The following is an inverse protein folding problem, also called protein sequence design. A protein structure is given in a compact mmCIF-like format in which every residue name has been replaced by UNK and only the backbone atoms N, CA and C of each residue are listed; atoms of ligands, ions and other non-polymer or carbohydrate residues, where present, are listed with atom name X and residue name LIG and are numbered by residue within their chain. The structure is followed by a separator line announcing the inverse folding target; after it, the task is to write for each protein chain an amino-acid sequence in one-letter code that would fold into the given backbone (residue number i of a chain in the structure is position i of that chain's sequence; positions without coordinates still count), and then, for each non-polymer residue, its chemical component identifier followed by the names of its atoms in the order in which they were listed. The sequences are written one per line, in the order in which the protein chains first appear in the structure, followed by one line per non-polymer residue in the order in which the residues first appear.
data_IF_389699447834
#
_entry.id   IF_389699447834
#
_cell.length_a   1.000
_cell.length_b   1.000
_cell.length_c   1.000
_cell.angle_alpha   90.00
_cell.angle_beta   90.00
_cell.angle_gamma   90.00
#
_symmetry.space_group_name_H-M   'P 1'
#
loop_
_entity.id
_entity.type
_entity.pdbx_description
1 polymer ?
#
# COMPACT_ATOMS: atom_id res chain seq x y z
N UNK A 1 -6.63 -18.62 -24.31
CA UNK A 1 -5.13 -18.22 -23.96
C UNK A 1 -5.06 -18.62 -23.14
N UNK A 2 -3.43 -18.73 -22.73
CA UNK A 2 -2.97 -19.40 -21.58
C UNK A 2 -2.93 -18.45 -20.25
N UNK A 3 -3.33 -19.22 -19.53
CA UNK A 3 -3.51 -18.86 -18.04
C UNK A 3 -2.48 -17.55 -17.72
N UNK A 4 -2.30 -16.17 -17.14
CA UNK A 4 -1.18 -15.51 -16.64
C UNK A 4 -0.75 -15.91 -15.45
N UNK A 5 0.51 -15.83 -16.13
CA UNK A 5 1.73 -16.13 -14.53
C UNK A 5 1.83 -15.03 -13.73
N UNK A 6 1.03 -15.15 -12.34
CA UNK A 6 1.32 -14.06 -11.09
C UNK A 6 2.56 -14.23 -10.62
N UNK A 7 2.97 -13.90 -10.18
CA UNK A 7 4.04 -13.39 -8.88
C UNK A 7 3.63 -12.82 -7.95
N UNK A 8 3.49 -13.51 -6.77
CA UNK A 8 2.61 -12.67 -5.33
C UNK A 8 3.94 -12.81 -4.24
N UNK A 9 4.21 -11.03 -4.52
CA UNK A 9 5.00 -10.78 -3.73
C UNK A 9 4.88 -10.47 -2.06
N UNK A 10 5.00 -11.07 -1.22
CA UNK A 10 4.28 -11.27 0.46
C UNK A 10 2.79 -11.91 0.40
N UNK A 11 3.06 -13.29 -0.14
CA UNK A 11 1.79 -14.34 -0.08
C UNK A 11 1.12 -14.50 0.85
N UNK A 12 1.58 -14.91 1.90
CA UNK A 12 1.24 -15.32 3.59
C UNK A 12 0.90 -13.94 4.20
N UNK A 13 0.98 -12.39 3.45
CA UNK A 13 -0.03 -11.22 4.26
C UNK A 13 -1.26 -11.49 3.46
N UNK A 14 -2.23 -10.11 4.12
CA UNK A 14 -3.54 -10.41 4.11
C UNK A 14 -3.90 -9.67 2.44
N UNK A 15 -3.01 -9.30 1.96
CA UNK A 15 -3.15 -9.08 0.02
C UNK A 15 -2.80 -10.04 -0.66
N UNK A 16 -1.83 -10.65 -0.20
CA UNK A 16 -1.78 -11.84 -0.81
C UNK A 16 -2.10 -13.15 -0.53
N UNK A 17 -3.05 -13.29 0.45
CA UNK A 17 -4.07 -14.02 0.27
C UNK A 17 -5.63 -13.86 -0.39
N UNK A 18 -5.72 -12.75 0.25
CA UNK A 18 -6.73 -12.21 -0.61
C UNK A 18 -6.48 -12.18 -2.10
N UNK A 19 -5.48 -11.89 -2.93
CA UNK A 19 -4.88 -12.27 -4.67
C UNK A 19 -5.34 -13.72 -4.44
N UNK A 20 -4.70 -14.65 -3.98
CA UNK A 20 -4.62 -16.16 -4.20
C UNK A 20 -6.22 -16.52 -4.28
N UNK A 21 -6.82 -16.02 -3.09
CA UNK A 21 -8.92 -16.38 -3.36
C UNK A 21 -9.30 -15.94 -4.43
N UNK A 22 -8.82 -14.66 -4.96
CA UNK A 22 -9.07 -14.35 -6.46
C UNK A 22 -8.46 -15.37 -7.66
N UNK A 23 -7.50 -15.76 -7.59
CA UNK A 23 -6.75 -16.62 -8.03
C UNK A 23 -7.64 -17.86 -8.44
N UNK A 24 -8.08 -18.11 -7.31
CA UNK A 24 -8.24 -19.91 -7.06
C UNK A 24 -9.85 -20.11 -8.17
N UNK A 25 -10.25 -19.00 -7.41
CA UNK A 25 -11.91 -18.77 -8.80
C UNK A 25 -11.65 -18.94 -10.17
N UNK A 26 -10.42 -18.37 -10.57
CA UNK A 26 -10.13 -18.49 -11.95
C UNK A 26 -9.12 -18.58 -12.31
N UNK A 27 -8.60 -20.23 -12.26
CA UNK A 27 -7.87 -20.86 -12.50
C UNK A 27 -7.53 -21.15 -13.89
N UNK A 28 -8.59 -21.02 -14.77
CA UNK A 28 -8.64 -20.83 -16.21
C UNK A 28 -7.45 -19.32 -16.57
N UNK A 29 -7.58 -18.38 -15.84
CA UNK A 29 -7.01 -17.32 -16.05
C UNK A 29 -6.00 -16.93 -15.91
N UNK A 30 -5.39 -17.10 -14.61
CA UNK A 30 -4.22 -16.93 -13.31
C UNK A 30 -3.89 -18.42 -13.14
N UNK A 31 -2.46 -18.11 -12.96
CA UNK A 31 -1.57 -19.03 -12.37
C UNK A 31 -0.51 -18.31 -11.13
N UNK A 32 -0.81 -18.81 -10.12
CA UNK A 32 0.54 -18.09 -9.05
C UNK A 32 1.64 -18.76 -9.50
N UNK A 33 2.47 -18.07 -10.04
CA UNK A 33 3.75 -18.94 -10.69
C UNK A 33 4.96 -18.99 -9.51
N UNK A 34 4.97 -17.65 -8.90
CA UNK A 34 5.51 -17.55 -8.06
C UNK A 34 5.06 -17.12 -6.63
N UNK A 35 6.06 -17.60 -5.28
CA UNK A 35 5.26 -16.86 -3.55
C UNK A 35 6.29 -16.83 -2.82
N UNK A 36 6.23 -15.94 -2.63
CA UNK A 36 7.24 -15.15 -1.58
C UNK A 36 6.50 -14.14 -0.37
N UNK A 37 7.14 -14.96 0.65
CA UNK A 37 6.76 -14.70 2.78
C UNK A 37 8.25 -14.12 2.99
N UNK A 38 8.66 -13.59 3.79
CA UNK A 38 9.36 -13.04 4.56
C UNK A 38 9.93 -14.19 5.41
N UNK A 39 9.20 -14.90 6.15
CA UNK A 39 9.70 -15.91 7.10
C UNK A 39 9.03 -16.72 7.64
N UNK A 40 7.67 -16.89 7.27
CA UNK A 40 6.70 -17.55 7.23
C UNK A 40 6.77 -18.92 6.47
N UNK A 41 7.33 -19.67 6.66
CA UNK A 41 7.59 -20.87 6.12
C UNK A 41 6.53 -21.64 6.03
N UNK A 42 5.52 -21.77 7.04
CA UNK A 42 4.72 -22.67 7.96
C UNK A 42 3.36 -22.14 6.58
N UNK A 43 2.94 -21.14 6.67
CA UNK A 43 2.16 -20.32 5.59
C UNK A 43 2.26 -20.88 4.40
N UNK A 44 3.78 -20.52 4.02
CA UNK A 44 3.80 -20.28 2.64
C UNK A 44 3.93 -22.19 2.20
N UNK A 45 4.52 -23.00 2.59
CA UNK A 45 4.27 -23.97 2.47
C UNK A 45 3.26 -24.77 2.32
N UNK A 46 1.98 -24.07 2.74
CA UNK A 46 0.60 -24.60 2.55
C UNK A 46 0.01 -23.96 1.38
N UNK A 47 0.79 -22.70 1.02
CA UNK A 47 0.10 -21.83 0.22
C UNK A 47 0.54 -23.06 -1.22
N UNK A 48 1.86 -23.18 -1.30
CA UNK A 48 2.54 -23.98 -2.07
C UNK A 48 1.83 -25.40 -2.22
N UNK A 49 1.57 -26.44 -1.30
CA UNK A 49 0.53 -27.49 -1.74
C UNK A 49 -0.38 -27.26 -2.41
N UNK A 50 -1.27 -26.01 -1.98
CA UNK A 50 -2.73 -25.71 -3.06
C UNK A 50 -2.14 -25.13 -4.18
N UNK A 51 -1.64 -24.36 -4.40
CA UNK A 51 -0.92 -23.26 -5.40
C UNK A 51 -0.13 -23.98 -6.48
N UNK A 52 1.10 -24.71 -6.29
CA UNK A 52 1.83 -25.45 -6.97
C UNK A 52 2.45 -24.71 -8.00
N UNK A 53 3.50 -23.73 -6.64
CA UNK A 53 4.37 -22.64 -7.61
C UNK A 53 5.42 -23.38 -8.52
N UNK A 54 6.40 -22.87 -9.22
CA UNK A 54 7.00 -23.00 -9.81
C UNK A 54 8.35 -22.70 -8.55
N UNK A 55 8.55 -21.73 -8.23
CA UNK A 55 9.20 -21.28 -7.71
C UNK A 55 8.95 -20.68 -6.04
N UNK A 56 8.91 -21.03 -4.79
CA UNK A 56 9.03 -20.42 -3.89
C UNK A 56 10.28 -19.74 -2.92
N UNK A 57 9.97 -18.30 -2.25
CA UNK A 57 10.99 -17.82 -1.81
C UNK A 57 10.74 -17.33 -0.23
N UNK A 58 11.87 -17.45 0.47
CA UNK A 58 11.84 -16.86 1.71
C UNK A 58 12.93 -15.46 1.92
N UNK A 59 12.22 -14.67 2.01
CA UNK A 59 13.54 -13.26 2.18
C UNK A 59 14.11 -13.22 3.26
N UNK A 60 13.86 -14.15 4.32
CA UNK A 60 15.05 -13.89 5.39
C UNK A 60 15.94 -15.14 4.99
N UNK A 61 16.92 -15.64 4.75
CA UNK A 61 18.28 -16.51 4.24
C UNK A 61 17.65 -17.73 5.11
N UNK A 62 17.73 -17.15 6.57
CA UNK A 62 18.02 -18.58 7.41
C UNK A 62 16.51 -19.10 7.36
N UNK A 63 15.81 -18.50 6.80
CA UNK A 63 14.32 -19.91 6.67
C UNK A 63 14.65 -20.69 5.39
N UNK A 64 15.28 -20.77 4.56
CA UNK A 64 15.52 -21.25 3.35
C UNK A 64 15.69 -23.23 3.77
N UNK A 65 16.02 -23.34 4.69
CA UNK A 65 16.64 -24.22 4.83
C UNK A 65 15.03 -25.38 6.06
N UNK A 66 14.10 -24.23 6.44
CA UNK A 66 13.14 -24.81 6.82
C UNK A 66 11.64 -25.33 5.85
N UNK A 67 11.78 -23.83 4.85
CA UNK A 67 10.94 -24.27 3.60
C UNK A 67 11.56 -25.40 2.71
N UNK A 68 12.72 -25.78 2.79
CA UNK A 68 12.91 -26.55 1.68
C UNK A 68 12.12 -28.21 2.37
N UNK A 69 12.46 -28.53 3.59
CA UNK A 69 11.96 -29.84 4.69
C UNK A 69 10.29 -29.44 4.55
N UNK A 70 10.05 -28.31 4.82
CA UNK A 70 8.38 -28.24 4.97
C UNK A 70 7.88 -28.82 3.11
N UNK A 71 8.17 -27.92 2.27
CA UNK A 71 7.85 -28.61 1.06
C UNK A 71 7.95 -30.26 1.02
N UNK A 72 9.07 -30.90 1.07
CA UNK A 72 9.71 -32.05 0.96
C UNK A 72 8.85 -32.99 1.28
N UNK A 73 7.94 -32.76 3.26
CA UNK A 73 7.23 -33.26 3.80
C UNK A 73 5.81 -33.34 3.09
N UNK A 74 5.87 -31.99 2.58
CA UNK A 74 4.42 -31.96 1.62
C UNK A 74 4.18 -32.82 0.26
N UNK A 75 4.88 -33.50 -0.35
CA UNK A 75 5.26 -33.77 -1.37
C UNK A 75 5.06 -32.51 -2.70
N UNK A 76 5.80 -31.29 -2.62
CA UNK A 76 5.50 -30.42 -3.29
C UNK A 76 6.86 -30.26 -3.86
N UNK A 77 7.08 -30.22 -5.39
CA UNK A 77 7.85 -30.22 -6.35
C UNK A 77 8.15 -28.51 -6.42
N UNK A 78 8.72 -27.75 -6.14
CA UNK A 78 9.25 -26.65 -6.37
C UNK A 78 10.43 -26.08 -6.01
N UNK A 79 10.83 -25.20 -6.63
CA UNK A 79 12.17 -24.55 -6.64
C UNK A 79 12.01 -23.87 -5.88
N UNK A 80 13.01 -23.85 -4.24
CA UNK A 80 13.51 -22.84 -3.43
C UNK A 80 14.60 -21.89 -3.27
N UNK A 81 13.90 -20.46 -3.34
CA UNK A 81 15.53 -19.86 -3.06
C UNK A 81 15.11 -18.71 -1.68
N UNK A 82 15.95 -18.03 -1.26
CA UNK A 82 15.89 -17.03 -0.30
C UNK A 82 16.96 -15.59 -0.63
N UNK A 83 16.39 -14.90 0.29
CA UNK A 83 17.32 -13.18 0.41
C UNK A 83 16.55 -12.35 -0.82
N UNK A 84 16.52 -10.98 -0.17
CA UNK A 84 16.11 -9.98 -0.84
C UNK A 84 16.28 -9.89 -2.76
N UNK A 85 17.76 -10.38 -3.36
CA UNK A 85 17.87 -11.04 -4.40
C UNK A 85 17.11 -11.34 -4.85
N UNK A 86 17.10 -12.96 -4.58
CA UNK A 86 16.46 -13.79 -5.24
C UNK A 86 14.90 -13.28 -5.46
N UNK A 87 14.07 -12.53 -4.00
CA UNK A 87 12.89 -11.57 -4.67
C UNK A 87 13.13 -10.96 -5.58
N UNK A 88 13.90 -10.08 -5.87
CA UNK A 88 13.88 -8.87 -6.70
C UNK A 88 14.06 -9.51 -8.19
N UNK A 89 14.88 -10.72 -8.50
CA UNK A 89 15.16 -11.33 -9.40
C UNK A 89 13.81 -12.12 -10.05
N UNK A 90 13.10 -12.59 -9.08
CA UNK A 90 12.00 -13.67 -9.26
C UNK A 90 10.94 -12.15 -9.84
N UNK A 91 10.79 -11.24 -9.58
CA UNK A 91 9.86 -9.83 -9.64
C UNK A 91 10.12 -9.53 -10.90
N UNK A 92 11.38 -10.01 -11.58
CA UNK A 92 11.32 -9.16 -12.85
C UNK A 92 12.15 -10.47 -13.96
N UNK A 93 11.59 -11.67 -13.52
CA UNK A 93 12.03 -12.81 -13.96
C UNK A 93 10.88 -13.60 -15.51
N UNK A 94 11.19 -14.19 -15.62
CA UNK A 94 10.28 -14.97 -17.08
C UNK A 94 9.39 -15.82 -16.33
N UNK A 95 9.39 -16.23 -15.33
CA UNK A 95 8.40 -16.93 -14.71
C UNK A 95 6.86 -16.39 -14.06
N UNK A 96 6.80 -14.94 -14.33
CA UNK A 96 5.80 -14.14 -14.27
C UNK A 96 6.01 -13.36 -15.47
N UNK A 97 4.17 -12.75 -15.79
CA UNK A 97 3.81 -11.72 -16.71
C UNK A 97 2.92 -10.53 -15.68
N UNK A 98 3.25 -11.30 -14.49
CA UNK A 98 1.83 -10.21 -13.61
C UNK A 98 2.43 -10.24 -12.20
N UNK A 99 3.19 -8.97 -11.61
CA UNK A 99 3.51 -8.87 -10.52
C UNK A 99 2.91 -8.45 -9.22
N UNK A 100 2.28 -9.03 -8.06
CA UNK A 100 1.49 -8.06 -7.42
C UNK A 100 2.56 -7.80 -5.92
N UNK A 101 3.11 -6.83 -5.80
CA UNK A 101 3.47 -5.82 -4.90
C UNK A 101 3.33 -5.59 -3.72
N UNK A 102 3.31 -6.80 -2.51
CA UNK A 102 2.39 -6.76 -1.66
C UNK A 102 3.09 -6.73 0.04
N UNK A 103 4.66 -6.56 -0.08
CA UNK A 103 5.96 -6.25 0.48
C UNK A 103 5.36 -5.50 1.25
N UNK A 104 5.17 -5.15 2.79
CA UNK A 104 5.09 -3.73 3.87
C UNK A 104 6.17 -2.92 3.69
N UNK A 105 6.05 -2.46 3.34
CA UNK A 105 7.68 -0.67 3.84
C UNK A 105 8.58 -0.80 2.83
N UNK A 106 9.60 -0.40 3.15
CA UNK A 106 10.83 0.33 2.12
C UNK A 106 11.20 -1.02 1.66
N UNK A 107 11.08 -2.11 2.23
CA UNK A 107 11.31 -3.62 1.70
C UNK A 107 10.71 -3.70 0.79
N UNK A 108 9.80 -3.47 0.06
CA UNK A 108 9.34 -3.52 -1.22
C UNK A 108 9.64 -2.84 -2.56
N UNK A 109 10.64 -1.85 -2.27
CA UNK A 109 10.79 -1.22 -2.77
C UNK A 109 11.79 -1.66 -4.45
N UNK A 110 12.96 -2.20 -4.33
CA UNK A 110 14.08 -2.96 -4.77
C UNK A 110 13.20 -3.62 -6.37
N UNK A 111 12.00 -4.93 -5.33
CA UNK A 111 11.09 -5.79 -6.32
C UNK A 111 10.07 -5.21 -6.99
N UNK A 112 9.94 -3.91 -6.44
CA UNK A 112 8.78 -2.96 -7.12
C UNK A 112 9.58 -2.45 -8.30
N UNK A 113 10.48 -2.11 -8.18
CA UNK A 113 11.39 -1.17 -9.45
C UNK A 113 11.58 -2.39 -10.30
N UNK A 114 12.32 -3.60 -10.24
CA UNK A 114 12.72 -4.70 -10.33
C UNK A 114 11.44 -5.32 -11.51
N UNK A 115 9.97 -4.89 -11.25
CA UNK A 115 9.43 -5.46 -12.24
C UNK A 115 9.15 -4.37 -12.96
N UNK A 116 9.21 -2.76 -12.36
CA UNK A 116 8.43 -2.04 -13.34
C UNK A 116 9.34 -1.63 -14.31
N UNK A 117 10.87 -2.29 -14.44
CA UNK A 117 12.11 -2.06 -15.43
C UNK A 117 11.88 -3.64 -16.17
N UNK A 118 11.67 -4.46 -15.97
CA UNK A 118 11.20 -4.94 -16.57
C UNK A 118 9.99 -5.20 -17.35
N UNK A 119 9.25 -4.20 -17.42
CA UNK A 119 7.89 -4.22 -18.15
C UNK A 119 6.45 -4.85 -17.49
N UNK A 120 6.51 -5.77 -16.31
CA UNK A 120 5.73 -6.43 -15.91
C UNK A 120 4.59 -5.69 -15.52
N UNK A 121 3.06 -6.42 -15.73
CA UNK A 121 1.75 -5.77 -15.42
C UNK A 121 1.99 -5.78 -13.94
N UNK A 122 1.95 -4.74 -13.15
CA UNK A 122 2.38 -4.27 -11.51
C UNK A 122 1.27 -4.53 -11.04
N UNK A 123 0.83 -4.55 -9.78
CA UNK A 123 -0.13 -4.55 -8.98
C UNK A 123 -0.39 -4.01 -8.09
N UNK A 124 0.07 -2.82 -7.58
CA UNK A 124 0.67 -1.87 -6.46
C UNK A 124 -0.13 -2.01 -5.80
N UNK A 125 -0.31 -2.69 -4.15
CA UNK A 125 0.12 -2.51 -3.26
C UNK A 125 0.54 -2.43 -2.25
N UNK A 126 1.66 -1.94 -2.56
CA UNK A 126 2.66 -1.72 -1.44
C UNK A 126 3.12 0.47 -1.64
N UNK A 127 2.57 0.80 -0.78
CA UNK A 127 2.16 2.15 -1.07
C UNK A 127 3.30 2.71 -0.51
N UNK A 128 4.33 2.33 -0.11
CA UNK A 128 5.59 2.75 0.53
C UNK A 128 5.98 3.16 -0.61
N UNK A 129 6.92 2.14 -1.78
CA UNK A 129 7.40 2.19 -2.83
C UNK A 129 7.05 3.46 -3.88
N UNK A 130 5.86 3.64 -3.82
CA UNK A 130 5.53 4.89 -4.80
C UNK A 130 5.57 6.20 -3.69
N UNK A 131 5.52 5.85 -2.61
CA UNK A 131 5.96 7.39 -1.81
C UNK A 131 7.01 8.12 -1.61
N UNK A 132 7.82 6.64 -1.49
CA UNK A 132 9.40 6.97 -1.32
C UNK A 132 9.42 7.61 -2.85
N UNK A 133 9.20 6.44 -3.80
CA UNK A 133 9.95 6.34 -4.87
C UNK A 133 9.67 6.86 -6.06
N UNK A 134 8.18 7.77 -5.96
CA UNK A 134 7.21 7.91 -7.10
C UNK A 134 7.56 8.10 -8.49
N UNK A 135 8.46 9.52 -8.38
CA UNK A 135 9.04 9.63 -10.25
C UNK A 135 10.20 8.57 -10.61
N UNK A 136 10.71 7.87 -9.85
CA UNK A 136 12.04 6.66 -10.27
C UNK A 136 11.42 5.59 -10.55
N UNK A 137 9.90 5.49 -9.84
CA UNK A 137 9.02 4.18 -10.29
C UNK A 137 8.36 4.59 -11.59
N UNK A 138 7.70 5.58 -11.72
CA UNK A 138 7.09 6.14 -12.63
C UNK A 138 7.91 6.14 -14.35
N UNK A 139 9.31 6.11 -13.65
CA UNK A 139 10.27 6.37 -14.81
C UNK A 139 10.46 4.58 -15.19
N UNK A 140 11.07 4.27 -14.58
CA UNK A 140 11.46 2.85 -14.69
C UNK A 140 10.36 2.16 -15.01
N UNK A 141 8.48 2.15 -15.08
CA UNK A 141 7.32 1.49 -15.60
C UNK A 141 7.67 2.26 -17.29
N UNK A 142 8.07 3.71 -17.33
CA UNK A 142 7.78 3.95 -18.65
C UNK A 142 9.16 3.32 -20.03
N UNK A 143 9.96 3.13 -19.13
CA UNK A 143 10.80 2.67 -19.82
C UNK A 143 10.86 1.17 -20.29
N UNK A 144 10.54 0.01 -19.00
CA UNK A 144 9.81 -0.84 -18.96
C UNK A 144 8.53 -1.13 -20.11
N UNK A 145 8.03 -0.13 -20.70
CA UNK A 145 6.80 -0.75 -21.10
C UNK A 145 5.37 -1.51 -20.36
N UNK A 146 5.57 -1.44 -18.94
CA UNK A 146 4.98 -2.10 -18.02
C UNK A 146 3.40 -1.24 -17.84
N UNK A 147 2.44 -1.88 -17.13
CA UNK A 147 1.52 -1.32 -16.72
C UNK A 147 1.44 -1.68 -15.40
N UNK A 148 0.57 -0.43 -15.08
CA UNK A 148 0.58 -0.18 -13.23
C UNK A 148 -0.75 0.04 -13.10
N UNK A 149 -1.22 -0.95 -12.24
CA UNK A 149 -2.76 -0.86 -11.58
C UNK A 149 -2.61 -0.81 -9.91
N UNK A 150 -3.04 0.13 -9.74
CA UNK A 150 -3.29 0.12 -7.63
C UNK A 150 -4.27 -1.15 -7.67
N UNK A 151 -3.98 -1.57 -6.69
CA UNK A 151 -4.58 -2.65 -5.41
C UNK A 151 -5.33 -1.79 -4.28
N UNK A 152 -4.68 -0.52 -3.78
CA UNK A 152 -4.94 0.17 -2.73
C UNK A 152 -6.40 0.55 -2.87
N UNK A 153 -7.77 0.03 -2.17
CA UNK A 153 -9.03 0.40 -2.43
C UNK A 153 -9.20 1.74 -2.65
N UNK A 154 -8.69 2.77 -2.22
CA UNK A 154 -8.76 4.53 -2.72
C UNK A 154 -8.63 4.57 -4.15
N UNK A 155 -7.25 4.27 -4.46
CA UNK A 155 -6.88 4.50 -5.86
C UNK A 155 -7.00 3.50 -6.89
N UNK A 156 -7.51 2.39 -5.95
CA UNK A 156 -8.32 1.36 -7.33
C UNK A 156 -9.73 2.06 -7.42
N UNK A 157 -10.51 2.70 -6.66
CA UNK A 157 -11.63 3.37 -6.96
C UNK A 157 -11.40 4.67 -8.25
N UNK A 158 -10.33 5.15 -7.84
CA UNK A 158 -10.08 6.70 -8.95
C UNK A 158 -9.99 6.09 -10.19
N UNK A 159 -9.20 4.93 -10.15
CA UNK A 159 -8.80 4.37 -11.71
C UNK A 159 -9.79 3.84 -11.93
N UNK A 160 -10.60 3.26 -11.33
CA UNK A 160 -11.89 2.70 -12.13
C UNK A 160 -13.44 3.43 -12.68
N UNK A 161 -12.97 4.94 -11.89
CA UNK A 161 -13.70 6.13 -12.51
C UNK A 161 -12.93 7.15 -13.32
N UNK A 162 -12.01 6.83 -13.75
CA UNK A 162 -11.27 7.61 -14.49
C UNK A 162 -11.53 7.06 -16.02
N UNK A 163 -11.46 7.65 -17.09
CA UNK A 163 -11.26 6.82 -18.50
C UNK A 163 -10.29 6.47 -18.91
N UNK A 164 -10.32 4.81 -18.92
CA UNK A 164 -8.86 4.15 -19.22
C UNK A 164 -8.17 3.61 -17.95
N UNK A 165 -8.62 4.73 -17.13
CA UNK A 165 -7.63 3.83 -15.89
C UNK A 165 -6.42 5.50 -15.65
N UNK A 166 -5.92 5.35 -16.15
CA UNK A 166 -4.74 5.99 -15.58
C UNK A 166 -4.51 7.47 -17.04
N UNK A 167 -5.66 8.48 -17.39
CA UNK A 167 -5.62 9.23 -18.74
C UNK A 167 -4.72 10.54 -17.91
N UNK A 168 -4.56 11.40 -19.10
CA UNK A 168 -4.09 13.03 -18.52
C UNK A 168 -5.55 13.87 -17.82
N UNK A 169 -5.30 14.00 -16.54
CA UNK A 169 -6.49 14.41 -15.75
C UNK A 169 -6.95 15.78 -16.51
N UNK A 170 -5.98 16.54 -16.78
CA UNK A 170 -6.53 18.26 -17.73
C UNK A 170 -7.28 17.72 -18.69
N UNK A 171 -7.10 16.65 -19.66
CA UNK A 171 -7.65 16.12 -20.93
C UNK A 171 -8.72 15.54 -21.26
N UNK A 172 -9.27 15.04 -19.83
CA UNK A 172 -10.49 14.08 -19.90
C UNK A 172 -11.48 14.86 -18.66
N UNK A 173 -11.10 16.30 -18.22
CA UNK A 173 -11.93 17.46 -17.71
C UNK A 173 -11.92 17.23 -16.35
N UNK A 174 -11.26 16.24 -15.80
CA UNK A 174 -11.03 15.99 -13.92
C UNK A 174 -10.48 17.29 -13.29
N UNK A 175 -11.60 17.41 -12.58
CA UNK A 175 -11.17 19.02 -12.06
C UNK A 175 -10.68 19.26 -10.78
N UNK A 176 -10.65 17.64 -9.54
CA UNK A 176 -9.92 16.80 -8.69
C UNK A 176 -10.14 15.80 -7.99
N UNK A 177 -9.94 15.15 -7.41
CA UNK A 177 -9.78 13.54 -6.76
C UNK A 177 -10.22 13.82 -5.56
N UNK A 178 -10.91 13.11 -4.97
CA UNK A 178 -11.38 12.86 -3.46
C UNK A 178 -11.55 11.47 -2.96
N UNK A 179 -10.26 11.51 -1.89
CA UNK A 179 -10.48 10.17 -1.14
C UNK A 179 -10.70 10.54 -0.25
N UNK A 180 -11.78 9.10 0.08
CA UNK A 180 -12.52 8.68 1.18
C UNK A 180 -11.80 8.29 2.48
N UNK A 181 -11.43 8.22 3.72
CA UNK A 181 -11.49 8.02 4.70
C UNK A 181 -11.78 7.61 5.84
N UNK A 182 -11.71 6.26 6.59
CA UNK A 182 -13.21 5.84 7.42
C UNK A 182 -13.00 6.44 8.80
N UNK A 183 -11.87 7.93 9.14
CA UNK A 183 -11.83 8.60 10.07
C UNK A 183 -10.95 7.96 11.16
N UNK A 184 -10.59 6.55 10.85
CA UNK A 184 -10.21 5.69 12.20
C UNK A 184 -11.09 5.61 13.29
N UNK A 185 -10.45 4.91 14.63
CA UNK A 185 -10.98 4.50 15.60
C UNK A 185 -11.47 5.90 16.50
N UNK A 186 -10.70 6.76 15.83
CA UNK A 186 -10.57 7.79 17.45
C UNK A 186 -11.74 9.30 16.75
N UNK A 187 -12.15 9.12 15.24
CA UNK A 187 -13.16 9.58 14.70
C UNK A 187 -13.76 10.60 15.68
N UNK A 188 -13.81 12.07 15.96
CA UNK A 188 -14.91 12.88 17.39
C UNK A 188 -14.34 13.04 18.26
N UNK A 189 -13.09 12.84 18.64
CA UNK A 189 -12.42 12.56 20.05
C UNK A 189 -11.65 13.95 20.22
N UNK A 190 -11.44 14.88 21.17
CA UNK A 190 -10.67 15.71 21.42
C UNK A 190 -9.36 15.14 21.27
N UNK A 191 -8.32 15.97 20.86
CA UNK A 191 -7.11 15.98 21.25
C UNK A 191 -6.34 15.76 22.87
N UNK A 192 -7.32 16.57 23.48
CA UNK A 192 -6.99 15.79 24.86
C UNK A 192 -7.22 14.09 25.62
N UNK A 193 -7.98 13.66 24.77
CA UNK A 193 -8.39 12.39 24.99
C UNK A 193 -7.60 11.20 24.59
N UNK A 194 -6.52 11.49 23.70
CA UNK A 194 -5.79 10.95 22.59
C UNK A 194 -4.24 10.83 23.62
N UNK A 195 -4.34 11.59 24.78
CA UNK A 195 -2.66 11.43 25.55
C UNK A 195 -2.43 9.83 26.06
N UNK A 196 -3.51 8.52 26.51
CA UNK A 196 -3.94 7.51 27.10
C UNK A 196 -4.13 5.90 25.79
N UNK A 197 -3.57 6.82 25.08
CA UNK A 197 -4.06 5.45 23.65
C UNK A 197 -3.47 4.65 23.79
N UNK A 198 -3.94 3.00 23.83
CA UNK A 198 -2.98 1.92 23.79
C UNK A 198 -2.63 1.61 22.52
N UNK A 199 -1.65 0.53 21.97
CA UNK A 199 -1.81 0.43 20.69
C UNK A 199 -2.72 -0.50 20.25
N UNK A 200 -3.58 -1.39 21.25
CA UNK A 200 -4.08 -2.22 20.66
C UNK A 200 -5.95 -1.54 20.41
N UNK A 201 -5.78 0.01 21.18
CA UNK A 201 -6.94 0.65 20.85
C UNK A 201 -7.01 1.13 19.34
N UNK A 202 -5.94 1.44 19.23
CA UNK A 202 -5.33 2.08 17.76
C UNK A 202 -5.68 1.00 16.86
N UNK A 203 -5.48 -0.36 16.78
CA UNK A 203 -5.34 -1.27 16.26
C UNK A 203 -6.84 -1.80 15.99
N UNK A 204 -7.77 -1.37 16.81
CA UNK A 204 -9.23 -2.07 16.75
C UNK A 204 -10.17 -0.75 15.79
N UNK A 205 -9.19 -1.15 14.31
CA UNK A 205 -10.21 -0.20 13.47
C UNK A 205 -11.75 -0.64 12.89
N UNK A 206 -12.63 -0.15 13.21
CA UNK A 206 -14.06 -0.30 13.17
C UNK A 206 -14.89 -0.99 11.96
N UNK A 207 -14.13 -0.66 10.60
CA UNK A 207 -14.76 -1.25 9.59
C UNK A 207 -13.73 -2.48 8.56
N UNK A 208 -12.10 -2.50 8.63
CA UNK A 208 -11.31 -3.26 8.51
C UNK A 208 -10.96 -4.17 9.01
N UNK A 209 -10.17 -5.53 8.76
CA UNK A 209 -9.21 -6.19 9.69
C UNK A 209 -7.49 -6.11 9.38
N UNK A 210 -6.83 -5.22 9.22
CA UNK A 210 -5.50 -4.91 8.82
C UNK A 210 -4.51 -4.68 9.35
N UNK A 211 -3.32 -5.23 9.22
CA UNK A 211 -2.20 -4.95 10.04
C UNK A 211 -2.00 -3.89 10.84
N UNK A 212 -1.15 -4.39 11.88
CA UNK A 212 -0.82 -3.35 13.32
C UNK A 212 -0.31 -2.21 12.35
N UNK A 213 0.48 -1.82 11.84
CA UNK A 213 1.18 -0.67 11.19
C UNK A 213 0.21 -0.26 10.43
N UNK A 214 -0.40 -0.12 9.64
CA UNK A 214 -1.95 0.32 8.71
C UNK A 214 -2.85 0.85 9.80
N UNK A 215 -3.34 0.10 10.87
CA UNK A 215 -3.99 0.49 11.61
C UNK A 215 -3.89 1.48 12.70
N UNK A 216 -2.44 2.04 13.00
CA UNK A 216 -2.25 2.61 13.88
C UNK A 216 -2.56 4.30 12.44
N UNK A 217 -1.60 3.77 11.30
CA UNK A 217 -1.42 4.75 10.30
C UNK A 217 -2.80 5.41 10.12
N UNK A 218 -3.97 4.59 10.68
CA UNK A 218 -5.29 5.13 10.18
C UNK A 218 -5.82 6.07 11.13
N UNK A 219 -5.29 5.31 12.23
CA UNK A 219 -5.80 5.85 13.54
C UNK A 219 -5.60 7.36 14.18
N UNK A 220 -4.45 7.37 13.21
CA UNK A 220 -3.17 8.99 13.10
C UNK A 220 -4.01 9.73 11.62
N UNK A 221 -4.70 9.14 10.58
CA UNK A 221 -4.43 9.47 9.54
C UNK A 221 -3.50 9.73 8.58
N UNK A 222 -2.13 9.21 9.14
CA UNK A 222 -1.25 8.70 8.34
C UNK A 222 -1.38 8.06 7.05
N UNK A 223 -2.57 6.70 7.13
CA UNK A 223 -2.20 5.99 5.70
C UNK A 223 -3.28 7.22 4.93
N UNK A 224 -4.09 7.47 5.36
CA UNK A 224 -4.54 8.88 3.97
C UNK A 224 -3.51 9.92 3.94
N UNK A 225 -2.62 10.73 4.83
CA UNK A 225 -1.37 10.78 3.88
C UNK A 225 -1.16 10.34 2.92
N UNK A 226 -0.37 9.10 3.37
CA UNK A 226 0.47 8.29 1.95
C UNK A 226 -0.43 7.71 1.18
N UNK A 227 -1.51 8.13 1.13
CA UNK A 227 -2.53 8.22 0.02
C UNK A 227 -2.80 8.49 -1.02
N UNK A 228 -2.72 10.37 -0.05
CA UNK A 228 -2.55 11.81 -1.24
C UNK A 228 -1.33 11.85 -1.93
N UNK A 229 -0.37 11.29 -1.49
CA UNK A 229 0.96 11.24 -2.42
C UNK A 229 0.67 10.10 -3.35
N UNK A 230 0.61 8.81 -2.95
CA UNK A 230 0.40 8.17 -3.73
C UNK A 230 -0.51 8.52 -4.91
N UNK A 231 -1.98 9.27 -4.35
CA UNK A 231 -2.84 9.59 -5.74
C UNK A 231 -2.03 10.40 -6.60
N UNK A 232 -1.05 11.35 -6.13
CA UNK A 232 -0.24 12.44 -6.87
C UNK A 232 0.51 11.43 -7.99
N UNK A 233 1.30 10.51 -7.73
CA UNK A 233 2.03 10.29 -8.48
C UNK A 233 0.88 8.98 -9.55
N UNK A 234 0.35 8.69 -9.02
CA UNK A 234 -0.12 7.47 -9.82
C UNK A 234 -1.19 8.17 -10.90
N UNK A 235 -1.61 9.23 -10.37
CA UNK A 235 -2.67 9.92 -11.71
C UNK A 235 -1.94 11.27 -11.87
N UNK A 236 -0.67 11.82 -11.73
CA UNK A 236 -0.10 13.21 -11.67
C UNK A 236 -1.04 14.14 -11.31
N UNK A 237 -1.94 13.82 -10.33
CA UNK A 237 -3.16 15.00 -9.91
C UNK A 237 -2.29 16.17 -8.67
N UNK A 238 -2.41 17.58 -9.72
CA UNK A 238 -1.59 18.55 -8.65
C UNK A 238 -1.75 18.54 -7.28
N UNK A 239 -1.31 18.38 -6.34
CA UNK A 239 -1.84 18.59 -4.45
C UNK A 239 -3.07 18.97 -4.14
N UNK A 240 -2.47 20.13 -5.00
CA UNK A 240 -4.45 20.98 -4.68
C UNK A 240 -5.41 20.63 -5.08
N UNK A 241 -5.48 19.60 -6.19
CA UNK A 241 -6.86 19.25 -6.98
C UNK A 241 -6.83 17.74 -6.24
N UNK A 242 -6.79 17.19 -5.45
CA UNK A 242 -6.48 16.05 -4.27
C UNK A 242 -7.74 16.90 -2.94
N UNK A 243 -8.06 16.18 -2.99
CA UNK A 243 -9.37 16.32 -1.64
C UNK A 243 -9.86 15.04 -0.76
N UNK A 244 -9.46 15.36 0.36
CA UNK A 244 -9.68 14.26 1.81
C UNK A 244 -11.46 14.38 1.89
N UNK A 245 -11.87 13.30 2.35
CA UNK A 245 -13.41 13.47 3.19
C UNK A 245 -13.52 12.52 4.12
N UNK A 246 -13.69 12.08 5.08
CA UNK A 246 -14.25 10.87 6.05
C UNK A 246 -15.61 10.58 5.72
N UNK A 247 -15.42 9.30 5.40
CA UNK A 247 -17.01 8.80 5.43
C UNK A 247 -16.47 7.05 6.04
N UNK A 248 -17.43 7.23 7.15
CA UNK A 248 -17.64 6.63 8.71
C UNK A 248 -17.78 5.28 8.08
N UNK A 249 -18.85 4.95 6.70
CA UNK A 249 -19.33 3.88 6.76
C UNK A 249 -18.60 3.12 5.72
N UNK A 250 -17.04 3.58 4.89
CA UNK A 250 -16.29 3.23 4.31
C UNK A 250 -16.79 2.48 2.39
N UNK A 251 -17.94 3.14 2.29
CA UNK A 251 -18.65 1.90 1.15
C UNK A 251 -18.77 3.01 0.13
N UNK A 252 -18.47 3.84 -0.11
CA UNK A 252 -17.53 4.55 -1.23
C UNK A 252 -15.93 4.50 -1.12
N UNK A 253 -15.52 4.31 -1.48
CA UNK A 253 -13.83 4.17 -1.40
C UNK A 253 -13.28 5.21 -2.05
N UNK A 254 -13.60 6.15 -3.38
CA UNK A 254 -13.45 7.32 -3.59
C UNK A 254 -14.05 8.11 -4.72
N UNK A 255 -13.92 9.33 -5.35
CA UNK A 255 -14.79 10.02 -5.78
C UNK A 255 -13.82 10.80 -7.45
N UNK A 256 -14.10 11.04 -8.12
CA UNK A 256 -13.21 11.90 -9.26
C UNK A 256 -14.65 13.05 -9.70
N UNK A 257 -14.39 14.11 -9.65
CA UNK A 257 -14.99 15.51 -9.42
C UNK A 257 -14.57 16.30 -11.20
N UNK A 258 -15.52 16.59 -11.66
CA UNK A 258 -15.29 16.78 -13.35
C UNK A 258 -15.63 18.16 -13.50
N UNK A 259 -15.31 18.95 -14.42
CA UNK A 259 -15.43 20.10 -14.88
C UNK A 259 -17.09 20.71 -15.58
N UNK A 260 -17.54 19.90 -15.79
CA UNK A 260 -19.21 19.87 -16.26
C UNK A 260 -20.31 19.39 -15.19
N UNK A 261 -19.78 19.19 -13.67
CA UNK A 261 -19.93 19.04 -12.32
C UNK A 261 -20.82 17.74 -12.31
N UNK A 262 -20.08 17.11 -13.18
CA UNK A 262 -20.52 15.00 -12.84
C UNK A 262 -19.63 15.06 -11.70
N UNK A 263 -19.84 14.03 -10.49
CA UNK A 263 -19.21 13.27 -9.50
C UNK A 263 -19.42 11.96 -10.09
N UNK A 264 -17.88 10.78 -10.05
CA UNK A 264 -18.07 10.02 -10.45
C UNK A 264 -17.77 8.95 -8.97
N UNK A 265 -18.15 8.24 -8.29
CA UNK A 265 -17.98 7.20 -7.16
C UNK A 265 -17.90 6.00 -7.48
N UNK A 266 -17.18 5.22 -7.13
CA UNK A 266 -16.70 3.65 -6.48
C UNK A 266 -17.24 3.16 -5.47
N UNK A 267 -18.47 2.19 -5.19
CA UNK A 267 -18.56 1.70 -4.39
C UNK A 267 -18.43 0.46 -4.42
N UNK A 268 -18.60 -0.20 -2.86
CA UNK A 268 -18.34 -1.47 -2.49
C UNK A 268 -18.71 -1.88 -1.03
N UNK A 269 -18.81 -3.17 -0.81
CA UNK A 269 -18.62 -3.85 0.37
C UNK A 269 -16.86 -3.70 0.73
N UNK A 270 -16.65 -3.13 1.91
CA UNK A 270 -14.78 -3.22 2.30
C UNK A 270 -14.01 -4.39 2.33
N UNK A 271 -13.41 -5.10 1.01
CA UNK A 271 -13.07 -6.42 0.63
C UNK A 271 -12.36 -6.45 -0.04
N UNK A 272 -10.66 -6.50 -0.20
CA UNK A 272 -9.63 -5.75 -1.51
C UNK A 272 -9.85 -6.50 -1.82
N UNK A 273 -10.83 -7.86 -2.08
CA UNK A 273 -10.37 -8.93 -3.25
C UNK A 273 -11.26 -7.66 -4.26
N UNK A 274 -12.39 -7.03 -4.22
CA UNK A 274 -13.62 -6.07 -5.15
C UNK A 274 -11.82 -5.27 -6.35
N UNK A 275 -11.11 -4.87 -5.17
CA UNK A 275 -9.98 -3.96 -6.00
C UNK A 275 -8.78 -4.89 -7.11
N UNK A 276 -8.78 -6.24 -5.97
CA UNK A 276 -7.48 -7.18 -6.61
C UNK A 276 -8.35 -7.77 -8.21
N UNK A 277 -9.18 -8.12 -7.78
CA UNK A 277 -10.37 -9.06 -8.98
C UNK A 277 -10.32 -7.96 -10.14
N UNK A 278 -10.06 -6.15 -9.89
CA UNK A 278 -9.97 -5.26 -10.90
C UNK A 278 -8.79 -5.32 -11.70
N UNK A 279 -7.95 -4.99 -10.68
CA UNK A 279 -6.36 -5.07 -11.19
C UNK A 279 -5.98 -6.03 -11.99
N UNK A 280 -6.43 -7.39 -11.17
CA UNK A 280 -5.89 -8.40 -11.83
C UNK A 280 -6.55 -8.87 -13.44
N UNK A 281 -7.73 -8.53 -13.64
CA UNK A 281 -8.46 -8.91 -15.20
C UNK A 281 -8.89 -7.61 -15.71
N UNK A 282 -8.10 -6.19 -15.18
CA UNK A 282 -8.45 -5.50 -16.03
C UNK A 282 -8.21 -5.26 -17.68
N UNK A 283 -9.00 -4.56 -18.91
CA UNK A 283 -9.98 -3.92 -18.40
C UNK A 283 -11.18 -4.87 -17.96
N UNK A 284 -11.27 -6.05 -18.33
CA UNK A 284 -12.69 -7.13 -17.60
C UNK A 284 -12.77 -6.93 -16.31
N UNK A 285 -14.03 -7.31 -16.19
CA UNK A 285 -14.34 -7.29 -14.69
C UNK A 285 -14.37 -9.03 -14.17
N UNK A 286 -14.40 -9.75 -13.01
CA UNK A 286 -14.27 -10.74 -12.73
C UNK A 286 -15.16 -11.02 -11.63
N UNK A 287 -15.62 -12.04 -11.39
CA UNK A 287 -15.89 -12.40 -9.99
C UNK A 287 -15.31 -12.30 -8.78
N UNK A 288 -15.17 -11.40 -7.97
CA UNK A 288 -14.31 -11.39 -6.31
C UNK A 288 -14.49 -12.12 -5.66
N UNK A 289 -15.53 -12.87 -5.57
CA UNK A 289 -16.13 -13.38 -4.31
C UNK A 289 -16.81 -12.68 -3.70
N UNK A 290 -16.79 -11.52 -3.68
CA UNK A 290 -17.28 -10.56 -2.60
C UNK A 290 -19.17 -10.30 -2.63
N UNK A 291 -20.11 -10.36 -1.86
CA UNK A 291 -21.28 -9.98 -2.01
C UNK A 291 -21.78 -8.70 -2.26
N UNK A 292 -22.69 -8.44 -3.15
CA UNK A 292 -23.54 -7.37 -3.66
C UNK A 292 -23.74 -6.55 -2.91
N UNK A 293 -23.07 -4.98 -2.87
CA UNK A 293 -23.63 -3.76 -1.86
C UNK A 293 -25.07 -3.89 -2.02
N UNK A 294 -26.07 -3.71 -1.11
CA UNK A 294 -27.02 -3.50 -0.88
C UNK A 294 -27.66 -2.04 -0.62
N UNK A 295 -27.60 -0.98 -1.28
CA UNK A 295 -27.48 0.39 -0.94
C UNK A 295 -28.83 0.45 -0.29
N UNK A 296 -30.02 -0.32 0.19
CA UNK A 296 -31.20 0.32 0.83
C UNK A 296 -30.56 -0.05 1.98
N UNK A 297 -30.59 -1.23 2.65
CA UNK A 297 -29.65 -1.68 3.77
C UNK A 297 -28.69 -0.27 4.36
N UNK A 298 -28.17 0.61 3.87
CA UNK A 298 -27.22 1.35 4.16
C UNK A 298 -28.08 2.54 4.46
N UNK A 299 -29.07 2.76 3.56
CA UNK A 299 -30.02 3.99 3.95
C UNK A 299 -29.36 5.57 3.90
N UNK A 300 -28.51 5.62 4.33
CA UNK A 300 -27.54 6.77 4.44
C UNK A 300 -25.95 7.09 4.41
N UNK A 301 -25.61 8.19 3.91
CA UNK A 301 -23.94 8.17 3.30
C UNK A 301 -23.51 9.29 3.85
N UNK A 302 -22.50 9.25 5.07
CA UNK A 302 -21.77 10.65 5.64
C UNK A 302 -20.86 11.23 5.09
N UNK A 303 -20.57 12.15 5.02
CA UNK A 303 -19.16 12.56 4.72
C UNK A 303 -18.77 13.96 5.90
N UNK A 304 -17.62 13.99 6.43
CA UNK A 304 -17.17 14.87 7.05
C UNK A 304 -15.50 15.59 6.74
N UNK A 305 -15.74 16.60 6.98
CA UNK A 305 -14.35 17.02 6.74
C UNK A 305 -13.11 16.22 7.48
N UNK A 306 -11.99 16.37 6.97
CA UNK A 306 -11.16 15.66 8.31
C UNK A 306 -10.36 16.60 9.52
N UNK A 307 -10.50 16.27 11.03
CA UNK A 307 -10.00 17.20 11.99
C UNK A 307 -8.33 16.58 11.53
N UNK A 308 -7.45 17.87 11.15
CA UNK A 308 -6.06 17.85 10.75
C UNK A 308 -5.62 18.74 11.53
N UNK A 309 -6.22 19.10 12.63
CA UNK A 309 -5.80 20.28 14.05
C UNK A 309 -5.33 19.26 15.45
N UNK A 310 -6.60 17.75 15.06
CA UNK A 310 -5.98 16.80 16.32
C UNK A 310 -5.07 15.61 15.83
N UNK A 311 -5.38 15.09 14.14
CA UNK A 311 -4.56 14.22 13.29
C UNK A 311 -3.53 15.23 12.53
N UNK A 312 -2.73 15.24 12.79
CA UNK A 312 -1.80 16.35 11.95
C UNK A 312 -1.05 15.51 11.09
N UNK A 313 -1.07 14.19 10.67
CA UNK A 313 -0.20 13.23 10.16
C UNK A 313 -0.76 13.71 8.57
N UNK A 314 -1.92 14.14 8.47
CA UNK A 314 -2.29 14.23 6.72
C UNK A 314 -2.15 15.88 6.68
N UNK A 315 -1.35 16.43 7.94
CA UNK A 315 -1.26 17.92 7.32
C UNK A 315 0.17 17.72 6.88
N UNK A 316 1.00 17.18 7.94
CA UNK A 316 2.37 17.02 7.47
C UNK A 316 3.00 15.96 6.49
N UNK A 317 1.63 15.27 5.89
CA UNK A 317 2.01 14.79 4.30
C UNK A 317 1.67 15.86 3.09
N UNK A 318 0.48 16.66 3.34
CA UNK A 318 0.74 17.51 2.33
C UNK A 318 1.70 18.16 2.39
N UNK A 319 2.33 18.71 3.56
CA UNK A 319 3.44 19.81 3.84
C UNK A 319 4.40 19.07 3.06
N UNK A 320 4.68 17.80 3.67
CA UNK A 320 5.75 17.07 2.53
C UNK A 320 5.98 17.01 1.56
N UNK A 321 4.42 16.12 0.49
CA UNK A 321 4.22 16.61 -0.51
C UNK A 321 4.74 18.00 -1.53
N UNK A 322 4.50 18.93 -0.92
CA UNK A 322 4.00 20.33 -1.80
C UNK A 322 5.77 20.84 -1.27
N UNK A 323 6.78 20.55 -0.41
CA UNK A 323 8.16 20.53 -0.38
C UNK A 323 8.30 19.90 -1.20
N UNK A 324 8.42 18.77 -1.92
CA UNK A 324 8.94 17.95 -2.86
C UNK A 324 10.31 17.32 -2.58
N UNK A 325 11.16 16.69 -3.72
CA UNK A 325 12.40 16.33 -3.35
C UNK A 325 12.22 14.70 -3.20
N UNK A 326 12.89 14.44 -1.71
CA UNK A 326 12.81 13.01 -0.89
C UNK A 326 12.15 13.70 0.45
N UNK A 327 11.12 14.64 0.62
CA UNK A 327 10.23 14.95 1.85
C UNK A 327 9.45 13.57 2.18
N UNK A 328 9.07 13.21 0.95
CA UNK A 328 7.83 12.06 1.16
C UNK A 328 8.70 10.91 1.69
N UNK A 329 9.64 10.18 1.42
CA UNK A 329 10.82 9.41 2.01
C UNK A 329 11.04 9.87 3.75
N UNK A 330 11.45 10.71 3.75
CA UNK A 330 11.83 11.22 5.19
C UNK A 330 10.80 10.75 6.04
N UNK A 331 9.29 11.93 5.51
CA UNK A 331 7.73 11.46 6.32
C UNK A 331 7.83 9.91 6.43
N UNK A 332 7.75 9.22 5.42
CA UNK A 332 7.32 7.45 5.81
C UNK A 332 8.65 7.52 6.43
N UNK A 333 9.78 6.82 6.57
CA UNK A 333 10.81 6.86 7.29
C UNK A 333 10.40 6.95 8.81
N UNK A 334 10.38 8.05 9.36
CA UNK A 334 10.08 8.55 9.89
C UNK A 334 8.27 8.09 10.54
N UNK A 335 7.55 8.06 9.99
CA UNK A 335 6.53 7.29 10.41
C UNK A 335 6.94 6.15 11.36
N UNK A 336 7.55 5.11 10.19
CA UNK A 336 7.75 3.66 10.28
C UNK A 336 8.12 3.67 11.70
N UNK A 337 9.44 4.56 11.91
CA UNK A 337 10.31 4.23 13.24
C UNK A 337 9.01 4.76 14.77
N UNK A 338 8.28 5.85 14.59
CA UNK A 338 7.74 6.61 15.40
C UNK A 338 6.33 5.30 15.43
N UNK A 339 5.68 4.32 14.87
CA UNK A 339 4.75 3.61 14.85
C UNK A 339 5.07 2.23 15.66
N UNK A 340 6.35 1.92 15.26
CA UNK A 340 7.19 1.24 15.95
C UNK A 340 7.31 1.65 17.55
N UNK A 341 7.66 2.31 17.49
CA UNK A 341 8.02 2.61 18.86
C UNK A 341 6.85 2.67 20.03
N UNK A 342 5.75 3.12 19.07
CA UNK A 342 4.35 3.18 20.11
C UNK A 342 3.88 1.88 19.95
N UNK A 343 3.79 0.73 19.09
CA UNK A 343 3.69 -0.33 18.98
C UNK A 343 4.21 -1.26 20.18
N UNK A 344 5.67 -0.62 20.32
CA UNK A 344 6.43 -1.35 21.45
C UNK A 344 6.45 -0.84 22.80
N UNK A 345 5.39 0.23 22.96
CA UNK A 345 5.23 1.14 24.48
C UNK A 345 5.79 1.86 24.48
N UNK A 346 6.96 2.45 23.92
CA UNK A 346 7.90 3.06 24.29
C UNK A 346 7.61 4.73 24.08
N UNK A 347 6.35 5.23 23.05
CA UNK A 347 5.64 6.45 22.52
C UNK A 347 4.59 6.44 22.69
N UNK A 348 3.88 7.60 23.57
CA UNK A 348 2.90 7.73 23.46
C UNK A 348 2.19 7.88 21.82
N UNK A 349 0.82 8.00 21.52
CA UNK A 349 -0.33 8.05 20.13
C UNK A 349 0.33 9.61 19.94
N UNK A 350 0.07 10.32 20.63
CA UNK A 350 0.23 12.18 19.90
C UNK A 350 1.59 11.96 19.88
N UNK A 351 2.69 11.67 20.44
CA UNK A 351 4.02 11.37 19.84
C UNK A 351 4.34 11.00 18.89
N UNK A 352 3.51 10.00 17.92
CA UNK A 352 3.83 9.67 16.01
C UNK A 352 3.98 10.45 15.60
N UNK A 353 3.01 11.77 15.55
CA UNK A 353 3.11 12.91 14.58
C UNK A 353 4.43 13.49 14.99
N UNK A 354 4.82 14.10 16.52
CA UNK A 354 5.74 14.91 17.05
C UNK A 354 7.04 14.19 16.33
N UNK A 355 7.51 13.25 16.41
CA UNK A 355 8.54 12.72 16.03
C UNK A 355 8.62 13.02 13.83
N UNK A 356 7.36 12.36 13.86
CA UNK A 356 7.25 13.21 12.04
C UNK A 356 7.86 14.66 11.65
N UNK A 357 7.17 15.23 12.47
CA UNK A 357 7.33 16.99 12.41
C UNK A 357 8.54 17.16 12.91
N UNK A 358 9.75 16.71 13.87
CA UNK A 358 11.04 17.47 13.92
C UNK A 358 11.84 17.02 13.14
N UNK A 359 11.25 15.65 12.64
CA UNK A 359 12.00 14.85 11.79
C UNK A 359 12.29 15.46 10.20
N UNK A 360 11.39 15.79 9.60
CA UNK A 360 10.86 16.89 8.50
C UNK A 360 12.00 18.32 8.80
N UNK A 361 11.86 18.55 10.08
CA UNK A 361 12.09 20.27 10.29
C UNK A 361 13.45 19.64 10.71
N UNK A 362 14.07 18.85 11.31
CA UNK A 362 16.11 18.66 11.22
C UNK A 362 16.39 18.13 10.35
N UNK A 363 15.77 17.21 9.05
CA UNK A 363 16.74 16.74 7.82
C UNK A 363 15.59 17.67 6.57
N UNK A 364 16.33 18.59 6.35
CA UNK A 364 15.40 19.09 5.25
C UNK A 364 15.35 18.28 3.69
N UNK A 365 14.81 18.59 2.77
CA UNK A 365 14.45 17.94 1.64
C UNK A 365 15.66 17.92 0.49
N UNK A 366 15.86 16.93 -0.05
CA UNK A 366 16.80 16.92 -1.31
C UNK A 366 16.36 16.68 -2.44
N UNK A 367 16.55 17.03 -3.74
CA UNK A 367 15.99 16.42 -5.11
C UNK A 367 16.59 14.27 -5.04
N UNK A 368 15.55 14.16 -5.32
CA UNK A 368 15.76 12.51 -5.41
C UNK A 368 16.66 12.32 -6.79
N UNK A 369 17.67 11.75 -7.07
CA UNK A 369 18.46 11.24 -8.39
C UNK A 369 19.01 10.06 -8.52
N UNK A 370 18.77 9.18 -7.59
CA UNK A 370 18.60 7.74 -8.09
C UNK A 370 18.06 7.01 -6.49
N UNK A 371 17.69 5.18 -6.60
CA UNK A 371 17.27 4.63 -5.96
C UNK A 371 18.72 4.79 -4.74
N UNK A 372 19.86 4.43 -4.85
CA UNK A 372 21.09 4.41 -3.89
C UNK A 372 21.08 5.66 -3.42
N UNK A 373 20.69 6.50 -3.26
CA UNK A 373 20.88 8.06 -2.52
C UNK A 373 19.17 7.96 -1.98
N UNK A 374 18.16 7.74 -2.54
CA UNK A 374 17.23 7.53 -1.57
C UNK A 374 17.02 6.57 -0.30
N UNK A 375 17.33 4.89 -0.99
CA UNK A 375 17.86 4.57 0.53
C UNK A 375 18.61 4.94 1.34
N UNK A 376 20.05 5.64 1.14
CA UNK A 376 20.54 6.13 1.96
C UNK A 376 19.88 7.33 3.20
N UNK A 377 19.40 7.72 2.21
CA UNK A 377 18.35 9.09 2.61
C UNK A 377 16.68 8.57 3.69
N UNK A 378 16.33 7.46 3.60
CA UNK A 378 15.52 6.51 4.47
C UNK A 378 15.86 6.02 5.37
N UNK A 379 17.66 5.26 5.15
CA UNK A 379 18.04 5.18 6.57
C UNK A 379 18.46 6.53 7.36
N UNK A 380 19.04 7.48 6.48
CA UNK A 380 19.24 8.66 7.61
C UNK A 380 18.40 9.44 8.20
N UNK A 381 16.54 9.52 8.01
CA UNK A 381 15.68 10.06 8.26
C UNK A 381 15.32 8.37 9.67
N UNK A 382 15.60 7.43 8.88
CA UNK A 382 15.32 6.63 10.26
C UNK A 382 16.42 6.68 11.68
N UNK A 383 17.88 7.10 10.93
CA UNK A 383 18.69 7.21 12.60
C UNK A 383 18.22 8.72 13.29
N UNK A 384 17.74 9.84 12.47
CA UNK A 384 17.49 10.67 12.97
C UNK A 384 16.37 10.71 13.67
N UNK A 385 14.94 9.77 13.70
CA UNK A 385 14.12 9.48 14.02
C UNK A 385 14.26 9.22 15.36
N UNK A 386 15.10 8.14 15.29
CA UNK A 386 15.37 7.56 16.91
C UNK A 386 16.38 8.25 17.46
N UNK A 387 17.46 9.38 16.78
CA UNK A 387 17.69 9.98 17.76
C UNK A 387 16.67 10.94 18.50
N UNK A 388 15.71 11.43 17.25
CA UNK A 388 14.42 12.48 18.52
C UNK A 388 13.98 11.91 19.42
N UNK A 389 13.38 10.53 19.16
CA UNK A 389 12.54 9.22 19.98
C UNK A 389 13.35 9.68 21.51
N UNK A 390 14.97 8.93 21.44
CA UNK A 390 15.52 9.06 22.46
C UNK A 390 15.97 10.29 23.48
N UNK A 391 15.95 11.11 22.82
CA UNK A 391 16.01 13.03 23.23
C UNK A 391 14.55 13.42 23.86
N UNK A 392 13.39 12.87 23.36
CA UNK A 392 12.31 13.42 23.44
C UNK A 392 11.39 12.43 24.57
N UNK A 393 11.63 10.81 24.77
CA UNK A 393 10.87 10.04 25.33
C UNK A 393 12.00 9.19 25.93
N UNK A 394 13.04 9.11 26.40
CA UNK A 394 14.22 8.16 26.98
C UNK A 394 14.85 9.00 27.74
#
# INVERSE_FOLDING_TARGET
MAARQVAVLGATGSIGGSTLDVIARHPDRFRASVLVANRDTAGLAALCARFRPDLAIVADPAMEADLARRLAAAGVRCEVASGSDAVTAAASGALCDTVVAAIVGAAGLESTLAAARAGKRLLLANKESIVMAGALLLEALREGGGDLIPIDSEHNAIFQCLPGGRPDLGRVGVRRIILTASGGPFRGRARADLGTITPDEACAHPKWSMGRKISVDSATLMNKGLEVIEAHHLFAAPVDAIEVVVHPQSLVHSLVDYVDGSVLAQLGNPDMRTAIACALAWPERIEAGVAPLDLAAHARLDFEKPDTDTFRCLALAFAALREGGDATAILNAANEVAVDAFLAGTLPFLGIAEIVERVLAELPAQPVVDVQTLVARDDEARRVARGVLHRAYC
#
